data_IF_648474680481
#
_entry.id   IF_648474680481
#
_cell.length_a   1.000
_cell.length_b   1.000
_cell.length_c   1.000
_cell.angle_alpha   90.00
_cell.angle_beta   90.00
_cell.angle_gamma   90.00
#
_symmetry.space_group_name_H-M   'P 1'
#
loop_
_entity.id
_entity.type
_entity.pdbx_description
1 polymer ?
#
# COMPACT_ATOMS: atom_id res chain seq x y z
N UNK A 1 -37.90 -12.61 4.06
CA UNK A 1 -38.26 -11.33 4.19
C UNK A 1 -36.61 -10.90 4.23
N UNK A 2 -36.31 -10.13 3.07
CA UNK A 2 -35.14 -10.15 3.19
C UNK A 2 -34.58 -8.60 3.84
N UNK A 3 -33.48 -9.18 5.05
CA UNK A 3 -33.00 -7.74 5.68
C UNK A 3 -32.14 -7.08 4.98
N UNK A 4 -33.04 -5.43 4.92
CA UNK A 4 -32.40 -4.18 4.29
C UNK A 4 -30.59 -4.38 4.76
N UNK A 5 -29.86 -4.52 3.90
CA UNK A 5 -28.18 -4.14 4.28
C UNK A 5 -28.44 -2.71 3.53
N UNK A 6 -27.98 -1.84 4.65
CA UNK A 6 -27.65 0.02 4.82
C UNK A 6 -26.45 -0.14 3.96
N UNK A 7 -25.82 0.64 3.38
CA UNK A 7 -24.59 1.09 3.13
C UNK A 7 -23.96 0.12 1.52
N UNK A 8 -24.05 1.25 0.87
CA UNK A 8 -23.77 1.09 -0.46
C UNK A 8 -22.09 0.63 -0.68
N UNK A 9 -21.69 -0.79 -0.42
CA UNK A 9 -20.31 -1.30 -0.77
C UNK A 9 -20.23 -0.83 -2.25
N UNK A 10 -18.79 0.20 -2.28
CA UNK A 10 -17.99 0.33 -3.08
C UNK A 10 -17.61 -1.16 -3.89
N UNK A 11 -18.21 -2.12 -5.11
CA UNK A 11 -17.75 -3.18 -5.42
C UNK A 11 -16.15 -3.22 -5.69
N UNK A 12 -15.62 -3.70 -4.63
CA UNK A 12 -14.27 -4.35 -4.83
C UNK A 12 -13.31 -4.38 -6.12
N UNK A 13 -12.92 -3.07 -6.20
CA UNK A 13 -12.45 -2.75 -8.03
C UNK A 13 -10.97 -3.93 -8.23
N UNK A 14 -10.98 -4.85 -8.54
CA UNK A 14 -10.34 -6.19 -9.21
C UNK A 14 -8.80 -5.48 -9.41
N UNK A 15 -8.48 -4.28 -8.97
CA UNK A 15 -7.28 -4.16 -9.99
C UNK A 15 -6.17 -5.18 -9.70
N UNK A 16 -5.73 -6.43 -9.36
CA UNK A 16 -4.43 -7.42 -10.10
C UNK A 16 -5.46 -8.04 -11.22
N UNK A 17 -6.54 -8.67 -11.14
CA UNK A 17 -6.97 -9.06 -13.07
C UNK A 17 -6.82 -8.14 -13.82
N UNK A 18 -6.75 -6.62 -13.78
CA UNK A 18 -6.69 -6.06 -14.91
C UNK A 18 -5.14 -5.68 -15.05
N UNK A 19 -4.34 -6.09 -14.44
CA UNK A 19 -3.07 -5.96 -14.59
C UNK A 19 -2.53 -7.12 -14.45
N UNK A 20 -2.41 -8.23 -14.49
CA UNK A 20 -2.72 -9.70 -15.23
C UNK A 20 -3.23 -9.71 -16.66
N UNK A 21 -4.71 -9.03 -16.56
CA UNK A 21 -4.58 -8.79 -17.96
C UNK A 21 -3.71 -8.00 -19.49
N UNK A 22 -3.44 -7.25 -18.44
CA UNK A 22 -2.29 -6.25 -19.53
C UNK A 22 -0.65 -7.11 -19.38
N UNK A 23 -0.59 -7.63 -18.52
CA UNK A 23 0.68 -8.78 -18.88
C UNK A 23 0.51 -10.17 -19.67
N UNK A 24 -0.65 -10.42 -19.55
CA UNK A 24 -1.29 -11.92 -20.16
C UNK A 24 -1.27 -11.34 -21.92
N UNK A 25 -2.07 -10.12 -21.89
CA UNK A 25 -2.20 -9.35 -23.58
C UNK A 25 -1.17 -8.46 -24.41
N UNK A 26 0.13 -9.07 -23.78
CA UNK A 26 1.52 -9.31 -24.85
C UNK A 26 2.65 -7.71 -24.05
N UNK A 27 2.41 -7.24 -23.23
CA UNK A 27 3.16 -6.30 -22.33
C UNK A 27 4.21 -7.17 -21.78
N UNK A 28 4.57 -7.92 -22.46
CA UNK A 28 5.23 -9.44 -21.65
C UNK A 28 7.16 -8.80 -21.14
N UNK A 29 7.43 -9.52 -19.95
CA UNK A 29 8.83 -8.96 -19.46
C UNK A 29 8.34 -8.20 -17.87
N UNK A 30 7.39 -8.16 -17.21
CA UNK A 30 7.27 -7.47 -16.04
C UNK A 30 6.65 -8.62 -14.89
N UNK A 31 7.46 -8.73 -13.73
CA UNK A 31 7.30 -9.40 -12.74
C UNK A 31 6.21 -8.59 -11.73
N UNK A 32 5.47 -9.05 -11.53
CA UNK A 32 4.25 -9.03 -10.89
C UNK A 32 4.35 -9.49 -9.11
N UNK A 33 4.76 -8.81 -8.18
CA UNK A 33 4.54 -8.69 -7.06
C UNK A 33 3.40 -8.15 -6.24
N UNK A 34 2.83 -9.20 -5.88
CA UNK A 34 1.50 -8.79 -4.62
C UNK A 34 1.74 -8.33 -3.43
N UNK A 35 1.50 -7.48 -2.92
CA UNK A 35 1.96 -7.35 -1.08
C UNK A 35 0.33 -7.31 -0.34
N UNK A 36 0.54 -7.86 0.60
CA UNK A 36 -0.88 -8.16 1.58
C UNK A 36 -1.04 -6.87 2.04
N UNK A 37 -2.76 -6.91 1.53
CA UNK A 37 -3.81 -5.48 1.49
C UNK A 37 -3.14 -5.31 3.35
N UNK A 38 -2.89 -5.50 4.28
CA UNK A 38 -2.99 -5.00 5.72
C UNK A 38 -1.62 -4.55 5.78
N UNK A 39 -0.61 -4.29 4.70
CA UNK A 39 0.71 -3.97 5.29
C UNK A 39 0.70 -2.48 5.67
N UNK A 40 1.11 -2.01 6.72
CA UNK A 40 1.66 -0.54 7.35
C UNK A 40 1.96 0.32 6.48
N UNK A 41 1.92 0.27 5.05
CA UNK A 41 3.27 1.53 4.45
C UNK A 41 2.86 2.62 4.56
N UNK A 42 1.80 3.20 5.24
CA UNK A 42 1.57 4.73 5.57
C UNK A 42 1.91 4.76 6.90
N UNK A 43 2.51 3.92 7.71
CA UNK A 43 2.48 3.99 9.43
C UNK A 43 3.74 3.72 9.01
N UNK A 44 4.54 2.79 8.49
CA UNK A 44 6.30 2.90 8.65
C UNK A 44 7.09 3.93 8.28
N UNK A 45 8.19 3.93 9.04
CA UNK A 45 9.42 5.13 8.31
C UNK A 45 9.86 4.49 7.24
N UNK A 46 10.37 4.69 6.09
CA UNK A 46 11.13 4.43 4.87
C UNK A 46 12.61 4.39 5.28
N UNK A 47 12.89 5.38 6.00
CA UNK A 47 14.24 5.09 6.57
C UNK A 47 14.80 4.11 7.65
N UNK A 48 14.20 3.76 8.79
CA UNK A 48 14.32 3.31 10.00
C UNK A 48 13.58 2.37 10.17
N UNK A 49 12.05 2.00 9.50
CA UNK A 49 10.93 1.43 10.12
C UNK A 49 10.47 1.16 10.86
N UNK A 50 10.55 2.82 11.54
CA UNK A 50 9.56 2.71 12.84
C UNK A 50 8.23 3.05 12.21
N UNK A 51 7.28 2.06 13.37
CA UNK A 51 5.66 2.26 12.74
C UNK A 51 5.32 3.27 13.63
N UNK A 52 5.24 4.34 12.98
CA UNK A 52 3.91 5.23 13.95
C UNK A 52 2.43 4.81 13.40
N UNK A 53 1.79 4.58 14.44
CA UNK A 53 -0.06 4.38 14.79
C UNK A 53 -0.72 5.53 14.56
N UNK A 54 -0.32 6.68 14.85
CA UNK A 54 -1.25 7.72 14.88
C UNK A 54 -1.54 8.09 13.38
N UNK A 55 -0.37 7.94 12.02
CA UNK A 55 -0.81 8.49 10.50
C UNK A 55 -1.97 7.52 10.09
N UNK A 56 -2.22 6.37 10.93
CA UNK A 56 -3.79 5.85 10.14
C UNK A 56 -4.75 6.84 9.97
N UNK A 57 -4.78 8.00 11.05
CA UNK A 57 -5.72 8.94 10.95
C UNK A 57 -5.59 9.57 9.57
N UNK A 58 -6.70 9.60 8.79
CA UNK A 58 -6.01 10.07 6.94
C UNK A 58 -6.40 11.39 7.03
N UNK A 59 -6.61 12.26 8.14
CA UNK A 59 -6.46 13.92 8.05
C UNK A 59 -4.05 14.08 8.13
N UNK A 60 -3.32 13.09 8.42
CA UNK A 60 -2.33 13.40 8.65
C UNK A 60 -1.72 13.25 7.56
N UNK A 61 -1.20 14.22 6.58
CA UNK A 61 -0.33 14.32 5.27
C UNK A 61 1.04 14.22 5.35
N UNK A 62 1.34 15.21 6.38
CA UNK A 62 3.09 15.78 6.76
C UNK A 62 3.11 14.34 8.37
N UNK A 63 4.13 13.99 8.64
CA UNK A 63 4.52 13.28 9.87
C UNK A 63 5.93 13.49 10.30
N UNK A 64 6.36 13.82 11.41
CA UNK A 64 7.80 13.61 11.78
C UNK A 64 8.59 12.05 12.14
N UNK A 65 9.22 11.36 11.78
CA UNK A 65 9.68 9.69 12.49
C UNK A 65 10.42 10.41 14.02
N UNK A 66 9.61 9.63 14.95
CA UNK A 66 9.81 10.30 16.63
C UNK A 66 11.44 9.46 16.68
N UNK A 67 12.21 8.20 15.61
CA UNK A 67 13.00 7.53 16.13
C UNK A 67 14.35 8.08 15.09
N UNK A 68 14.07 8.45 13.88
CA UNK A 68 15.02 8.90 13.12
C UNK A 68 14.96 10.70 12.61
N UNK A 69 14.27 11.31 13.19
CA UNK A 69 13.76 12.31 12.58
C UNK A 69 13.62 13.03 11.34
N UNK A 70 13.34 12.27 10.23
CA UNK A 70 12.72 12.50 9.26
C UNK A 70 11.38 12.57 8.71
N UNK A 71 11.13 13.72 8.31
CA UNK A 71 10.09 14.37 7.87
C UNK A 71 9.26 13.78 6.55
N UNK A 72 8.45 13.56 6.65
CA UNK A 72 7.50 12.36 5.91
C UNK A 72 6.37 12.92 5.03
N UNK A 73 6.15 12.89 3.77
CA UNK A 73 4.83 13.39 3.30
C UNK A 73 4.40 11.55 3.10
N UNK A 74 3.23 11.60 3.41
CA UNK A 74 2.66 10.03 4.06
C UNK A 74 2.16 9.23 2.70
N UNK A 75 1.87 10.01 1.89
CA UNK A 75 2.14 8.93 0.18
C UNK A 75 3.25 8.44 -0.72
N UNK A 76 4.26 9.50 -0.31
CA UNK A 76 5.39 9.41 -0.84
C UNK A 76 6.14 8.29 0.02
N UNK A 77 5.93 8.34 1.44
CA UNK A 77 6.42 7.77 2.35
C UNK A 77 5.76 5.72 2.19
N UNK A 78 4.59 5.78 1.64
CA UNK A 78 3.96 4.64 1.40
C UNK A 78 4.49 4.01 0.23
N UNK A 79 4.66 4.99 -0.77
CA UNK A 79 5.42 4.32 -2.36
C UNK A 79 6.39 3.87 -1.74
N UNK A 80 7.11 4.73 -1.76
CA UNK A 80 8.53 3.93 -1.40
C UNK A 80 8.84 2.36 -0.34
N UNK A 81 8.12 2.31 0.59
CA UNK A 81 7.51 1.58 1.83
C UNK A 81 7.32 0.15 0.95
N UNK A 82 6.29 0.52 -0.07
CA UNK A 82 5.53 -0.39 -0.92
C UNK A 82 6.43 -1.08 -2.09
N UNK A 83 7.43 0.12 -3.15
CA UNK A 83 8.62 -0.48 -3.46
C UNK A 83 9.89 -1.42 -3.01
N UNK A 84 9.92 -1.11 -1.59
CA UNK A 84 11.31 -2.05 -0.89
C UNK A 84 10.31 -3.41 -0.74
N UNK A 85 8.79 -3.25 -0.03
CA UNK A 85 8.41 -4.25 0.19
C UNK A 85 8.10 -5.40 -0.98
N UNK A 86 7.72 -5.01 -2.34
CA UNK A 86 7.65 -5.92 -3.54
C UNK A 86 9.05 -6.16 -4.11
N UNK A 87 10.39 -5.29 -3.75
CA UNK A 87 11.72 -5.72 -4.32
C UNK A 87 11.97 -6.99 -2.64
N UNK A 88 11.70 -6.91 -1.47
CA UNK A 88 11.71 -8.35 -0.95
C UNK A 88 11.46 -9.29 -1.10
N UNK A 89 9.98 -9.18 -1.75
CA UNK A 89 9.25 -10.50 -2.06
C UNK A 89 9.59 -10.72 -3.77
N UNK A 90 10.23 -9.96 -4.43
CA UNK A 90 11.16 -10.34 -5.86
C UNK A 90 12.42 -10.84 -5.48
N UNK A 91 12.81 -10.50 -5.21
CA UNK A 91 14.38 -11.09 -4.47
C UNK A 91 14.54 -12.26 -3.61
N UNK A 92 13.43 -12.96 -2.85
CA UNK A 92 13.60 -13.29 -2.07
C UNK A 92 13.11 -14.56 -1.97
#
# INVERSE_FOLDING_TARGET
MPRRRSGSTIEEYDFPARVDFKTDYGYSGHDISVIAKNYPSSQLCHVCGFRNPEVKQLGIREWSCSDCGTQHDRDHNASLNILNEGLRLLVG
#
